data_IF_198699380413
#
_entry.id   IF_198699380413
#
_cell.length_a   1.000
_cell.length_b   1.000
_cell.length_c   1.000
_cell.angle_alpha   90.00
_cell.angle_beta   90.00
_cell.angle_gamma   90.00
#
_symmetry.space_group_name_H-M   'P 1'
#
loop_
_entity.id
_entity.type
_entity.pdbx_description
1 polymer ?
#
# COMPACT_ATOMS: atom_id res chain seq x y z
N UNK A 1 12.90 16.40 -9.93
CA UNK A 1 13.76 16.11 -10.67
C UNK A 1 14.16 14.49 -9.92
N UNK A 2 14.43 14.49 -8.12
CA UNK A 2 14.81 13.96 -7.34
C UNK A 2 13.63 12.43 -7.76
N UNK A 3 12.53 12.59 -7.83
CA UNK A 3 11.83 11.29 -7.99
C UNK A 3 12.35 10.36 -9.52
N UNK A 4 12.55 11.55 -10.35
CA UNK A 4 13.50 10.85 -11.97
C UNK A 4 14.69 10.41 -11.87
N UNK A 5 15.65 10.65 -10.56
CA UNK A 5 16.83 10.01 -10.54
C UNK A 5 17.11 8.97 -9.81
N UNK A 6 15.80 8.73 -8.58
CA UNK A 6 15.48 7.67 -8.26
C UNK A 6 14.98 6.35 -8.92
N UNK A 7 13.86 6.90 -10.18
CA UNK A 7 13.68 5.75 -11.31
C UNK A 7 15.18 5.52 -11.93
N UNK A 8 15.75 6.30 -12.58
CA UNK A 8 16.71 5.87 -13.12
C UNK A 8 17.80 5.03 -12.20
N UNK A 9 18.18 5.37 -10.56
CA UNK A 9 18.46 4.65 -9.66
C UNK A 9 18.41 2.82 -9.35
N UNK A 10 16.40 2.75 -9.90
CA UNK A 10 15.63 1.79 -10.22
C UNK A 10 16.08 1.04 -10.93
N UNK A 11 16.41 1.67 -12.16
CA UNK A 11 16.09 0.80 -13.35
C UNK A 11 18.08 1.22 -14.02
N UNK A 12 18.81 0.41 -13.21
CA UNK A 12 19.96 0.93 -13.18
C UNK A 12 20.36 -0.50 -14.08
N UNK A 13 20.96 -0.39 -15.19
CA UNK A 13 21.85 -1.19 -16.20
C UNK A 13 23.51 -1.43 -15.62
N UNK A 14 23.62 -2.68 -15.63
CA UNK A 14 24.98 -3.49 -15.13
C UNK A 14 25.39 -3.41 -17.14
N UNK A 15 26.89 -3.95 -16.73
CA UNK A 15 27.75 -3.69 -18.07
C UNK A 15 29.09 -4.86 -17.27
N UNK A 16 29.30 -5.34 -17.89
CA UNK A 16 30.33 -6.44 -17.46
C UNK A 16 31.55 -5.58 -17.15
N UNK A 17 32.01 -6.63 -15.94
CA UNK A 17 33.64 -6.00 -15.89
C UNK A 17 34.65 -6.90 -16.56
N UNK A 18 35.92 -6.07 -15.89
CA UNK A 18 37.03 -7.30 -16.43
C UNK A 18 37.04 -8.30 -15.33
N UNK A 19 37.65 -9.26 -16.29
CA UNK A 19 37.83 -10.30 -15.14
C UNK A 19 38.36 -9.88 -14.46
N UNK A 20 39.81 -9.07 -13.95
CA UNK A 20 40.36 -9.45 -12.61
C UNK A 20 40.00 -8.45 -11.83
N UNK A 21 38.88 -7.27 -12.30
CA UNK A 21 38.14 -6.72 -11.79
C UNK A 21 37.05 -7.30 -10.27
N UNK A 22 37.26 -6.65 -9.04
CA UNK A 22 36.93 -6.93 -8.18
C UNK A 22 36.05 -6.65 -7.65
N UNK A 23 34.87 -7.16 -7.47
CA UNK A 23 33.58 -6.48 -7.06
C UNK A 23 33.44 -5.65 -5.97
N UNK A 24 32.99 -4.45 -6.15
CA UNK A 24 32.61 -3.04 -4.90
C UNK A 24 31.30 -3.18 -4.54
N UNK A 25 31.05 -2.49 -3.26
CA UNK A 25 29.87 -1.94 -3.53
C UNK A 25 29.10 -1.11 -4.56
N UNK A 26 27.46 -1.85 -4.89
CA UNK A 26 26.98 -1.38 -6.42
C UNK A 26 27.41 -2.21 -7.29
N UNK A 27 27.96 -3.08 -7.28
CA UNK A 27 28.03 -3.85 -8.31
C UNK A 27 27.37 -5.32 -8.13
N UNK A 28 26.36 -5.62 -8.98
CA UNK A 28 25.87 -7.06 -9.49
C UNK A 28 26.84 -7.84 -9.75
N UNK A 29 26.55 -9.21 -8.77
CA UNK A 29 27.33 -10.79 -8.65
C UNK A 29 26.66 -11.47 -9.53
N UNK A 30 26.67 -12.39 -10.71
CA UNK A 30 26.24 -13.24 -10.93
C UNK A 30 26.91 -14.54 -10.09
N UNK A 31 26.48 -15.22 -9.69
CA UNK A 31 26.55 -16.65 -9.15
C UNK A 31 25.33 -17.86 -8.82
N UNK A 32 26.43 -19.33 -8.61
CA UNK A 32 25.56 -20.23 -8.30
C UNK A 32 25.79 -20.51 -7.14
N UNK A 33 25.30 -20.89 -6.36
CA UNK A 33 25.39 -21.33 -5.03
C UNK A 33 24.84 -22.76 -4.80
N UNK A 34 25.52 -23.55 -3.66
CA UNK A 34 24.97 -25.11 -3.05
C UNK A 34 24.92 -24.44 -1.35
N UNK A 35 23.76 -24.80 -0.93
CA UNK A 35 23.83 -24.29 1.13
C UNK A 35 23.50 -25.77 1.46
N UNK A 36 24.13 -26.03 2.85
CA UNK A 36 24.06 -26.85 3.72
C UNK A 36 23.63 -26.23 4.85
N UNK A 37 22.87 -26.74 5.63
CA UNK A 37 22.72 -26.89 7.08
C UNK A 37 22.95 -28.02 7.91
N UNK A 38 24.11 -27.67 8.69
CA UNK A 38 24.77 -28.62 9.65
C UNK A 38 25.13 -30.06 8.75
N UNK A 39 25.44 -29.64 7.42
CA UNK A 39 25.98 -30.37 6.49
C UNK A 39 25.03 -31.29 5.91
N UNK A 40 24.14 -30.66 6.02
CA UNK A 40 22.57 -31.36 4.69
C UNK A 40 22.22 -30.10 4.34
N UNK A 41 21.89 -31.13 2.93
CA UNK A 41 21.17 -30.08 1.86
C UNK A 41 19.45 -30.01 2.15
N UNK A 42 19.09 -28.88 1.65
CA UNK A 42 17.41 -28.52 1.92
C UNK A 42 17.12 -27.83 0.97
N UNK A 43 15.46 -28.12 0.55
CA UNK A 43 14.92 -27.47 -0.46
C UNK A 43 15.35 -25.79 -0.45
N UNK A 44 15.89 -25.63 -1.44
CA UNK A 44 15.81 -24.15 -2.06
C UNK A 44 17.28 -24.25 -2.30
N UNK A 45 18.37 -24.91 -0.89
CA UNK A 45 19.88 -24.97 -1.08
C UNK A 45 20.96 -24.86 -2.13
N UNK A 46 19.98 -24.66 -3.57
CA UNK A 46 21.11 -24.42 -4.70
C UNK A 46 19.93 -23.58 -5.79
N UNK A 47 20.97 -22.73 -6.63
CA UNK A 47 20.20 -21.48 -7.08
C UNK A 47 21.59 -21.38 -8.10
N UNK A 48 21.32 -21.12 -9.12
CA UNK A 48 22.10 -20.71 -10.76
C UNK A 48 21.62 -19.72 -11.20
N UNK A 49 23.11 -19.31 -11.52
CA UNK A 49 22.74 -17.32 -12.50
C UNK A 49 21.88 -16.41 -10.99
N UNK A 50 22.14 -16.86 -10.42
CA UNK A 50 21.26 -15.71 -9.10
C UNK A 50 22.41 -14.11 -9.27
N UNK A 51 21.51 -13.16 -9.44
CA UNK A 51 21.86 -11.89 -9.61
C UNK A 51 21.69 -11.50 -8.12
N UNK A 52 22.23 -10.42 -7.74
CA UNK A 52 22.67 -10.05 -6.62
C UNK A 52 23.20 -8.48 -6.68
N UNK A 53 22.54 -7.11 -6.55
CA UNK A 53 23.29 -5.95 -5.80
C UNK A 53 23.81 -6.01 -4.94
N UNK A 54 25.00 -5.71 -4.99
CA UNK A 54 25.99 -5.55 -3.68
C UNK A 54 25.67 -4.08 -2.78
N UNK A 55 25.32 -4.85 -1.57
CA UNK A 55 25.45 -2.96 -0.62
C UNK A 55 23.63 -2.89 -0.35
N UNK A 56 22.99 -3.65 -0.53
CA UNK A 56 21.47 -3.81 -0.40
C UNK A 56 20.88 -4.98 0.41
N UNK A 57 21.52 -5.69 0.41
CA UNK A 57 21.02 -6.82 1.76
C UNK A 57 19.39 -7.35 1.37
N UNK A 58 19.52 -7.91 -0.18
CA UNK A 58 18.19 -8.32 -0.50
C UNK A 58 18.57 -9.75 -0.80
N UNK A 59 19.36 -10.69 -0.43
CA UNK A 59 19.39 -12.13 -0.25
C UNK A 59 18.95 -12.35 0.99
N UNK A 60 20.06 -12.80 2.01
CA UNK A 60 20.60 -12.80 3.25
C UNK A 60 21.41 -11.81 4.12
N UNK A 61 20.59 -11.52 5.40
CA UNK A 61 21.22 -10.27 5.98
C UNK A 61 22.56 -10.59 6.00
N UNK A 62 23.53 -9.74 5.57
CA UNK A 62 25.43 -9.89 5.66
C UNK A 62 25.68 -10.77 4.66
N UNK A 63 24.89 -11.13 3.50
CA UNK A 63 25.37 -12.15 2.53
C UNK A 63 26.54 -11.09 1.86
N UNK A 64 25.45 -10.23 0.65
CA UNK A 64 26.22 -9.46 -0.15
C UNK A 64 27.38 -8.51 0.79
N UNK A 65 27.52 -8.32 1.68
CA UNK A 65 29.07 -7.75 1.74
C UNK A 65 29.98 -8.84 1.88
N UNK A 66 29.97 -10.02 2.31
CA UNK A 66 30.78 -10.95 2.28
C UNK A 66 31.05 -11.50 0.70
N UNK A 67 30.44 -10.85 -0.25
CA UNK A 67 30.73 -11.20 -1.70
C UNK A 67 31.99 -9.74 -2.16
N UNK A 68 31.67 -8.88 -1.31
CA UNK A 68 32.87 -7.75 -1.89
C UNK A 68 33.89 -8.63 -1.97
N UNK A 69 34.78 -7.92 -3.07
CA UNK A 69 36.26 -8.15 -3.51
C UNK A 69 36.30 -9.36 -4.48
N UNK A 70 34.96 -10.41 -4.90
CA UNK A 70 35.46 -11.47 -5.36
C UNK A 70 35.48 -10.89 -6.91
N UNK A 71 35.73 -11.90 -7.82
CA UNK A 71 36.01 -11.68 -9.09
C UNK A 71 34.90 -12.81 -9.89
N UNK A 72 35.37 -13.00 -11.32
CA UNK A 72 34.39 -13.83 -11.98
C UNK A 72 35.40 -15.08 -12.29
N UNK A 73 34.93 -15.99 -11.93
CA UNK A 73 35.25 -17.42 -11.72
C UNK A 73 36.23 -17.77 -10.25
N UNK A 74 35.68 -16.64 -9.24
CA UNK A 74 36.39 -16.85 -8.29
C UNK A 74 35.02 -17.97 -7.39
N UNK A 75 35.76 -19.06 -6.24
CA UNK A 75 34.86 -19.80 -5.65
C UNK A 75 34.92 -19.30 -4.21
N UNK A 76 33.75 -18.73 -3.65
CA UNK A 76 33.72 -18.74 -1.96
C UNK A 76 32.80 -19.15 -1.74
N UNK A 77 33.20 -19.46 -0.01
CA UNK A 77 32.47 -20.22 0.89
C UNK A 77 31.86 -18.77 1.80
N UNK A 78 30.58 -19.12 2.19
CA UNK A 78 30.25 -17.69 2.60
C UNK A 78 29.29 -18.12 3.92
N UNK A 79 29.41 -17.42 5.03
CA UNK A 79 27.54 -18.05 6.24
C UNK A 79 26.74 -17.46 6.10
N UNK A 80 25.64 -17.73 5.90
CA UNK A 80 24.55 -16.65 6.31
C UNK A 80 22.95 -17.42 7.37
N UNK A 81 22.79 -16.70 8.49
CA UNK A 81 21.67 -17.08 8.99
C UNK A 81 20.28 -17.14 8.54
N UNK A 82 19.66 -18.16 8.30
CA UNK A 82 18.14 -18.04 7.24
C UNK A 82 17.14 -17.35 8.19
N UNK A 83 16.53 -16.97 7.67
CA UNK A 83 15.52 -16.01 8.38
C UNK A 83 14.64 -16.71 8.97
N UNK A 84 13.91 -16.20 10.20
CA UNK A 84 12.82 -16.67 11.17
C UNK A 84 11.48 -17.17 10.64
N UNK A 85 10.92 -16.18 9.67
CA UNK A 85 10.12 -16.88 8.83
C UNK A 85 10.29 -17.93 7.66
N UNK A 86 11.22 -18.57 8.01
CA UNK A 86 11.71 -20.00 6.76
C UNK A 86 10.51 -20.94 6.84
N UNK A 87 9.85 -21.17 5.37
CA UNK A 87 8.58 -21.90 5.46
C UNK A 87 9.06 -23.45 6.25
N UNK A 88 9.62 -23.74 6.47
CA UNK A 88 10.29 -25.26 7.49
C UNK A 88 11.26 -24.71 8.55
N UNK A 89 10.28 -24.43 9.70
CA UNK A 89 10.55 -24.42 10.81
C UNK A 89 11.74 -24.78 11.52
N UNK A 90 12.07 -25.86 11.49
CA UNK A 90 13.44 -26.33 11.56
C UNK A 90 14.68 -25.69 11.23
N UNK A 91 14.21 -25.17 9.92
CA UNK A 91 15.89 -24.26 9.35
C UNK A 91 15.72 -22.83 9.90
N UNK A 92 14.56 -22.56 10.73
CA UNK A 92 14.36 -20.92 11.13
C UNK A 92 15.89 -20.54 12.11
N UNK A 93 16.04 -19.35 11.71
CA UNK A 93 17.42 -18.68 12.37
C UNK A 93 18.37 -20.23 12.53
N UNK A 94 18.77 -20.91 11.18
CA UNK A 94 20.12 -21.79 11.52
C UNK A 94 20.86 -21.53 10.58
N UNK A 95 22.07 -21.46 11.27
CA UNK A 95 22.84 -20.95 10.26
C UNK A 95 23.04 -21.44 8.59
N UNK A 96 23.19 -21.43 7.58
CA UNK A 96 23.61 -22.12 6.86
C UNK A 96 25.17 -21.96 5.72
N UNK A 97 25.57 -22.64 5.27
CA UNK A 97 26.95 -22.33 5.02
C UNK A 97 26.89 -22.43 3.31
N UNK A 98 26.76 -21.76 2.56
CA UNK A 98 27.04 -21.55 0.96
C UNK A 98 28.44 -21.34 0.23
N UNK A 99 28.41 -22.46 -0.83
CA UNK A 99 29.38 -22.40 -1.81
C UNK A 99 29.23 -21.53 -2.96
N UNK A 100 29.73 -20.51 -3.42
CA UNK A 100 28.82 -19.67 -4.39
C UNK A 100 30.05 -19.95 -5.09
N UNK A 101 29.85 -19.83 -6.51
CA UNK A 101 31.00 -19.98 -7.72
C UNK A 101 30.38 -18.71 -8.47
N UNK A 102 31.52 -17.87 -8.61
CA UNK A 102 31.23 -16.76 -9.58
C UNK A 102 31.47 -16.54 -10.87
N UNK A 103 29.85 -16.61 -11.10
CA UNK A 103 30.10 -16.20 -12.48
C UNK A 103 29.94 -15.49 -13.60
N UNK A 104 30.17 -13.96 -13.12
CA UNK A 104 30.25 -12.74 -13.56
C UNK A 104 30.32 -11.64 -12.41
N UNK A 105 30.86 -10.83 -12.68
CA UNK A 105 30.78 -9.43 -12.13
C UNK A 105 30.80 -8.12 -13.03
N UNK A 106 29.53 -7.15 -12.62
CA UNK A 106 28.96 -6.28 -13.39
C UNK A 106 29.13 -5.10 -12.57
N UNK A 107 29.41 -4.04 -13.22
CA UNK A 107 29.77 -2.45 -12.46
C UNK A 107 27.97 -1.52 -12.71
N UNK A 108 27.61 -1.14 -12.07
CA UNK A 108 26.69 -0.06 -12.57
C UNK A 108 26.50 1.12 -13.46
N UNK A 109 26.18 1.01 -14.68
CA UNK A 109 26.37 2.02 -15.39
C UNK A 109 25.08 3.08 -14.89
N UNK A 110 25.78 4.22 -14.89
CA UNK A 110 25.01 5.30 -14.96
C UNK A 110 23.71 5.59 -15.96
N UNK A 111 22.97 5.28 -15.56
CA UNK A 111 21.55 5.88 -16.92
C UNK A 111 21.47 7.27 -17.20
N UNK A 112 21.71 7.63 -18.23
CA UNK A 112 21.62 9.48 -18.69
C UNK A 112 20.42 9.47 -18.59
N UNK A 113 19.71 10.27 -17.60
CA UNK A 113 18.68 11.14 -18.33
C UNK A 113 18.12 11.85 -19.49
N UNK A 114 17.95 10.72 -20.60
CA UNK A 114 17.75 11.17 -22.14
C UNK A 114 16.70 10.69 -22.52
N UNK A 115 16.23 10.60 -23.82
CA UNK A 115 15.15 10.30 -24.59
C UNK A 115 14.96 9.04 -24.92
N UNK A 116 16.07 8.18 -24.76
CA UNK A 116 16.08 6.51 -24.31
C UNK A 116 15.77 6.20 -23.78
N UNK A 117 16.13 6.33 -22.12
CA UNK A 117 15.79 6.22 -20.89
C UNK A 117 14.24 6.37 -21.03
N UNK A 118 13.56 7.79 -21.18
CA UNK A 118 12.49 7.63 -21.27
C UNK A 118 11.48 6.88 -22.22
N UNK A 119 11.62 6.93 -22.97
CA UNK A 119 11.15 5.68 -24.10
C UNK A 119 11.24 4.08 -23.73
N UNK A 120 12.69 3.61 -23.03
CA UNK A 120 12.40 2.74 -22.59
C UNK A 120 11.40 2.25 -21.42
N UNK A 121 10.82 3.65 -20.58
CA UNK A 121 9.67 3.01 -19.67
C UNK A 121 8.25 3.64 -20.54
N UNK A 122 7.91 3.73 -21.54
CA UNK A 122 6.96 3.97 -22.13
C UNK A 122 6.50 5.94 -22.36
N UNK A 123 7.50 6.50 -22.47
CA UNK A 123 7.25 7.90 -22.37
C UNK A 123 7.69 7.91 -24.25
N UNK A 124 7.44 9.65 -24.80
CA UNK A 124 7.65 9.90 -25.79
C UNK A 124 9.27 10.43 -25.80
N UNK A 125 9.31 11.07 -24.83
CA UNK A 125 11.06 11.32 -24.63
C UNK A 125 11.22 11.81 -23.05
N UNK A 126 11.87 12.92 -22.81
CA UNK A 126 12.04 13.07 -21.10
C UNK A 126 11.34 14.08 -20.94
N UNK A 127 10.83 14.83 -21.41
CA UNK A 127 9.70 16.10 -21.08
C UNK A 127 8.76 15.16 -20.49
N UNK A 128 8.25 14.34 -21.44
CA UNK A 128 7.08 13.53 -21.58
C UNK A 128 7.04 12.86 -20.00
N UNK A 129 7.79 12.18 -20.04
CA UNK A 129 8.19 11.33 -18.92
C UNK A 129 8.44 11.98 -17.31
N UNK A 130 8.62 13.46 -17.77
CA UNK A 130 8.83 14.50 -16.10
C UNK A 130 7.44 14.78 -15.96
N UNK A 131 6.76 14.79 -17.10
CA UNK A 131 4.95 15.31 -17.03
C UNK A 131 4.30 14.43 -16.33
N UNK A 132 4.38 13.31 -16.93
CA UNK A 132 3.41 11.89 -16.53
C UNK A 132 3.96 11.73 -14.91
N UNK A 133 5.63 11.49 -14.51
CA UNK A 133 5.71 12.08 -13.30
C UNK A 133 5.26 12.88 -12.41
N UNK A 134 5.24 14.44 -12.86
CA UNK A 134 4.30 15.22 -12.11
C UNK A 134 3.24 15.01 -11.94
N UNK A 135 2.14 14.52 -12.92
CA UNK A 135 0.72 14.59 -12.79
C UNK A 135 0.70 13.40 -12.00
N UNK A 136 1.20 11.97 -12.05
CA UNK A 136 1.57 11.00 -11.10
C UNK A 136 1.53 11.91 -9.44
N UNK A 137 2.25 12.04 -9.03
CA UNK A 137 2.82 13.14 -7.73
C UNK A 137 1.40 13.67 -7.38
N UNK A 138 1.15 14.58 -8.08
CA UNK A 138 0.00 15.59 -7.85
C UNK A 138 -0.71 14.49 -7.83
N UNK A 139 -2.01 13.94 -8.71
CA UNK A 139 -2.78 13.12 -8.41
C UNK A 139 -2.26 12.47 -7.09
N UNK A 140 -1.53 11.64 -6.58
CA UNK A 140 -1.73 11.05 -5.00
C UNK A 140 -2.05 12.03 -4.32
N UNK A 141 -0.96 13.07 -4.42
CA UNK A 141 -1.13 14.58 -2.91
C UNK A 141 -2.92 14.73 -3.40
N UNK A 142 -3.13 14.87 -4.31
CA UNK A 142 -4.69 15.41 -4.38
C UNK A 142 -5.69 14.82 -3.93
N UNK A 143 -6.02 13.19 -4.43
CA UNK A 143 -6.48 11.68 -3.34
C UNK A 143 -6.02 12.17 -1.80
N UNK A 144 -5.45 12.22 -1.30
CA UNK A 144 -4.66 11.99 -0.23
C UNK A 144 -5.26 13.56 0.62
N UNK A 145 -5.23 14.66 -0.25
CA UNK A 145 -5.68 15.63 0.46
C UNK A 145 -7.33 16.14 0.28
N UNK A 146 -8.06 15.71 -0.87
CA UNK A 146 -9.65 14.97 -1.01
C UNK A 146 -9.72 14.35 0.17
N UNK A 147 -9.53 13.26 0.52
CA UNK A 147 -9.42 12.43 1.58
C UNK A 147 -9.64 12.86 3.15
N UNK A 148 -8.95 13.80 3.08
CA UNK A 148 -8.22 14.70 4.24
C UNK A 148 -9.78 15.38 4.60
N UNK A 149 -9.99 16.48 3.34
CA UNK A 149 -10.95 17.63 3.26
C UNK A 149 -12.59 16.58 3.25
N UNK A 150 -12.76 15.54 2.59
CA UNK A 150 -14.00 14.69 2.78
C UNK A 150 -14.40 14.57 4.53
N UNK A 151 -13.21 13.87 5.22
CA UNK A 151 -13.21 13.66 6.49
C UNK A 151 -13.74 14.72 7.77
N UNK A 152 -12.56 15.58 7.48
CA UNK A 152 -13.21 17.36 7.78
C UNK A 152 -14.30 17.93 7.72
N UNK A 153 -15.23 17.47 6.99
CA UNK A 153 -16.80 17.79 5.80
C UNK A 153 -17.75 16.85 6.90
N UNK A 154 -17.26 15.42 6.74
CA UNK A 154 -17.95 14.26 7.40
C UNK A 154 -18.06 14.67 9.05
N UNK A 155 -16.89 15.14 9.59
CA UNK A 155 -16.73 15.18 11.22
C UNK A 155 -17.04 16.53 11.76
N UNK A 156 -17.54 17.65 10.36
CA UNK A 156 -17.91 19.07 11.14
C UNK A 156 -19.68 18.45 11.23
N UNK A 157 -20.27 17.69 9.75
CA UNK A 157 -21.50 17.38 9.84
C UNK A 157 -22.03 16.46 10.69
N UNK A 158 -21.20 15.72 11.43
CA UNK A 158 -21.55 15.03 12.65
C UNK A 158 -21.66 15.85 13.95
N UNK A 159 -21.04 16.79 14.05
CA UNK A 159 -20.37 17.94 15.34
C UNK A 159 -21.72 18.72 15.45
N UNK A 160 -22.41 18.84 14.01
CA UNK A 160 -23.63 20.17 13.92
C UNK A 160 -24.75 19.90 13.97
N UNK A 161 -25.04 18.41 13.89
CA UNK A 161 -26.51 17.39 13.42
C UNK A 161 -26.35 16.66 14.25
N UNK A 162 -27.51 16.82 15.64
CA UNK A 162 -27.70 15.45 16.64
C UNK A 162 -28.93 14.77 16.27
N UNK A 163 -28.55 13.32 15.89
CA UNK A 163 -29.65 12.57 14.98
C UNK A 163 -29.50 11.29 16.22
N UNK A 164 -31.03 11.20 16.84
CA UNK A 164 -31.20 10.16 17.40
C UNK A 164 -31.40 8.61 16.38
N UNK A 165 -30.49 8.26 16.94
CA UNK A 165 -30.33 6.91 16.20
C UNK A 165 -31.02 5.31 16.81
N UNK A 166 -31.95 4.70 16.18
CA UNK A 166 -32.60 3.80 16.48
C UNK A 166 -31.81 2.77 17.55
N UNK A 167 -32.03 1.63 17.91
CA UNK A 167 -30.96 1.12 19.02
C UNK A 167 -30.98 -0.67 17.76
N UNK A 168 -32.21 -0.45 16.73
CA UNK A 168 -32.31 -1.48 16.05
C UNK A 168 -31.30 -1.43 14.87
N UNK A 169 -31.19 -0.38 14.32
CA UNK A 169 -30.18 0.05 13.28
C UNK A 169 -29.13 -0.24 13.70
N UNK A 170 -28.64 0.06 15.16
CA UNK A 170 -27.48 -0.38 15.57
C UNK A 170 -27.13 -1.57 15.82
N UNK A 171 -27.99 -2.37 16.11
CA UNK A 171 -27.87 -3.86 16.08
C UNK A 171 -28.01 -4.42 14.98
N UNK A 172 -28.49 -4.20 14.20
CA UNK A 172 -28.38 -5.06 12.74
C UNK A 172 -27.17 -4.58 12.03
N UNK A 173 -26.35 -3.28 11.94
CA UNK A 173 -25.67 -2.95 11.46
C UNK A 173 -24.22 -3.98 12.63
N UNK A 174 -24.03 -3.46 13.27
CA UNK A 174 -23.43 -4.68 14.20
C UNK A 174 -23.39 -6.14 13.47
N UNK A 175 -24.33 -6.96 13.37
CA UNK A 175 -24.68 -8.05 12.96
C UNK A 175 -23.97 -7.97 11.52
N UNK A 176 -24.33 -7.01 10.34
CA UNK A 176 -23.38 -6.95 9.31
C UNK A 176 -21.87 -7.04 9.13
N UNK A 177 -21.45 -6.26 10.27
CA UNK A 177 -20.12 -6.00 10.34
C UNK A 177 -19.71 -7.75 10.98
N UNK A 178 -20.52 -8.19 11.96
CA UNK A 178 -19.36 -9.23 12.21
C UNK A 178 -19.65 -10.82 11.24
N UNK A 179 -20.48 -10.83 10.11
CA UNK A 179 -20.57 -11.56 9.39
C UNK A 179 -19.77 -11.21 8.17
N UNK A 180 -19.14 -10.37 8.03
CA UNK A 180 -17.64 -9.94 7.25
C UNK A 180 -17.12 -11.17 7.72
N UNK A 181 -16.55 -12.51 7.04
CA UNK A 181 -15.22 -12.92 7.34
C UNK A 181 -13.73 -12.26 7.08
N UNK A 182 -13.29 -10.65 6.84
CA UNK A 182 -12.30 -10.04 6.75
C UNK A 182 -12.14 -8.63 7.96
N UNK A 183 -13.16 -8.96 8.84
CA UNK A 183 -13.68 -7.80 9.51
C UNK A 183 -12.48 -7.51 10.88
N UNK A 184 -11.37 -7.79 10.49
CA UNK A 184 -10.49 -7.51 11.66
C UNK A 184 -9.73 -6.62 11.96
N UNK A 185 -9.85 -5.59 11.34
CA UNK A 185 -9.67 -4.05 11.56
C UNK A 185 -10.60 -3.16 12.12
N UNK A 186 -12.00 -3.08 11.60
CA UNK A 186 -13.04 -1.93 11.55
C UNK A 186 -13.93 -2.64 13.09
N UNK A 187 -13.29 -0.75 13.32
CA UNK A 187 -13.56 -0.65 14.61
C UNK A 187 -15.70 -0.88 14.79
N UNK A 188 -15.74 -2.01 15.71
CA UNK A 188 -16.59 -2.75 15.98
C UNK A 188 -17.42 -2.22 17.21
N UNK A 189 -16.93 -0.23 17.35
CA UNK A 189 -17.27 -0.10 19.13
C UNK A 189 -19.00 0.63 18.54
N UNK A 190 -19.97 0.68 19.67
CA UNK A 190 -21.18 1.13 19.07
C UNK A 190 -21.02 2.49 18.89
N UNK A 191 -20.35 2.87 19.36
CA UNK A 191 -19.57 4.21 18.91
C UNK A 191 -19.50 4.77 17.53
N UNK A 192 -18.36 4.01 17.11
CA UNK A 192 -18.33 3.78 15.51
C UNK A 192 -19.20 3.48 14.83
N UNK A 193 -20.15 2.67 14.83
CA UNK A 193 -21.18 2.33 14.32
C UNK A 193 -22.59 3.15 14.45
N UNK A 194 -22.60 3.84 15.59
CA UNK A 194 -23.90 4.75 15.75
C UNK A 194 -23.69 5.99 14.58
N UNK A 195 -22.06 6.22 14.79
CA UNK A 195 -21.29 7.61 13.63
C UNK A 195 -21.80 7.06 12.81
N UNK A 196 -21.21 6.24 11.93
CA UNK A 196 -22.04 5.96 10.74
C UNK A 196 -23.17 5.95 10.19
N UNK A 197 -23.88 5.26 10.98
CA UNK A 197 -25.30 5.49 11.11
C UNK A 197 -25.76 6.95 10.64
N UNK A 198 -25.16 7.65 11.54
CA UNK A 198 -25.76 9.27 12.07
C UNK A 198 -25.43 10.07 11.10
N UNK A 199 -23.82 9.76 10.14
CA UNK A 199 -23.43 10.14 8.79
C UNK A 199 -24.37 10.08 7.81
N UNK A 200 -24.42 8.40 7.32
CA UNK A 200 -25.83 7.70 6.41
C UNK A 200 -26.75 8.27 6.39
N UNK A 201 -27.42 9.09 7.14
CA UNK A 201 -28.71 9.79 7.84
C UNK A 201 -28.44 11.05 6.93
N UNK A 202 -27.68 11.91 7.69
CA UNK A 202 -27.13 13.31 7.51
C UNK A 202 -27.23 13.58 5.74
N UNK A 203 -26.86 12.48 5.44
CA UNK A 203 -26.27 12.72 3.76
C UNK A 203 -27.25 12.35 2.70
N UNK A 204 -28.08 11.00 3.37
CA UNK A 204 -29.21 10.75 2.80
C UNK A 204 -30.37 12.20 2.70
N UNK A 205 -30.36 12.54 3.87
CA UNK A 205 -31.24 14.02 4.28
C UNK A 205 -31.16 14.97 2.89
N UNK A 206 -29.41 15.06 2.86
CA UNK A 206 -29.16 15.71 2.12
C UNK A 206 -29.43 15.81 1.02
N UNK A 207 -29.25 14.57 0.30
CA UNK A 207 -28.96 13.81 -0.75
C UNK A 207 -30.74 14.25 -1.55
N UNK A 208 -31.27 14.01 -0.91
CA UNK A 208 -32.87 13.77 -1.00
C UNK A 208 -33.39 15.59 -1.02
N UNK A 209 -33.25 15.99 -0.15
CA UNK A 209 -33.26 17.82 -0.12
C UNK A 209 -32.85 18.06 -1.39
N UNK A 210 -31.57 17.57 -1.70
CA UNK A 210 -30.97 18.76 -2.67
C UNK A 210 -31.40 17.87 -4.19
N UNK A 211 -32.26 16.96 -4.59
CA UNK A 211 -32.57 15.63 -5.72
C UNK A 211 -30.94 15.08 -6.19
N UNK A 212 -30.16 15.00 -5.49
CA UNK A 212 -29.16 14.46 -5.87
C UNK A 212 -29.10 12.42 -6.22
N UNK A 213 -29.11 12.39 -7.04
CA UNK A 213 -28.64 10.81 -7.38
C UNK A 213 -27.87 10.48 -8.98
N UNK A 214 -27.52 9.65 -8.27
CA UNK A 214 -26.11 8.26 -9.48
C UNK A 214 -27.25 8.12 -10.56
N UNK A 215 -26.73 8.24 -11.43
CA UNK A 215 -27.07 7.23 -13.05
C UNK A 215 -26.25 6.23 -13.11
N UNK A 216 -27.19 5.52 -14.22
CA UNK A 216 -26.49 4.12 -14.89
C UNK A 216 -25.69 4.91 -15.32
N UNK A 217 -24.91 5.66 -16.18
CA UNK A 217 -24.16 6.56 -16.61
C UNK A 217 -23.00 6.78 -15.75
N UNK A 218 -23.27 7.40 -14.49
CA UNK A 218 -22.01 7.65 -14.19
C UNK A 218 -21.35 5.98 -13.37
N UNK A 219 -22.38 5.12 -12.83
CA UNK A 219 -21.68 3.90 -12.38
C UNK A 219 -21.30 3.36 -13.64
N UNK A 220 -21.56 3.32 -15.14
CA UNK A 220 -20.57 2.73 -15.77
C UNK A 220 -19.25 3.42 -16.37
N UNK A 221 -19.17 4.97 -16.40
CA UNK A 221 -18.34 5.52 -16.15
C UNK A 221 -17.24 5.34 -15.29
N UNK A 222 -17.63 4.69 -14.21
CA UNK A 222 -16.45 4.59 -13.13
C UNK A 222 -15.90 3.08 -13.09
N UNK A 223 -16.83 1.76 -13.63
CA UNK A 223 -16.28 0.88 -13.90
C UNK A 223 -15.32 1.18 -15.13
N UNK A 224 -15.67 1.70 -15.79
CA UNK A 224 -14.37 1.73 -17.17
C UNK A 224 -13.21 2.70 -16.79
N UNK A 225 -13.34 3.40 -15.59
CA UNK A 225 -12.19 3.70 -15.41
C UNK A 225 -11.57 3.28 -14.06
N UNK A 226 -12.14 1.78 -13.47
CA UNK A 226 -11.14 0.58 -12.75
C UNK A 226 -10.77 -0.10 -13.64
N UNK A 227 -11.43 -0.60 -15.01
CA UNK A 227 -10.89 -0.67 -15.76
C UNK A 227 -9.55 -0.34 -16.45
N UNK A 228 -9.94 0.78 -17.06
CA UNK A 228 -8.03 1.59 -17.57
C UNK A 228 -7.54 0.93 -16.58
N UNK A 229 -7.82 1.45 -15.11
CA UNK A 229 -6.53 1.37 -14.47
C UNK A 229 -5.69 0.26 -14.29
N UNK A 230 -6.76 -0.90 -14.44
CA UNK A 230 -5.98 -2.37 -14.23
C UNK A 230 -5.95 -3.05 -15.58
N UNK A 231 -4.39 -3.02 -16.40
CA UNK A 231 -4.48 -3.40 -17.67
C UNK A 231 -4.20 -4.57 -17.87
N UNK A 232 -4.96 -5.40 -18.09
CA UNK A 232 -4.35 -6.70 -18.49
C UNK A 232 -5.60 -7.52 -17.66
N UNK A 233 -6.50 -7.23 -16.95
CA UNK A 233 -7.71 -7.78 -16.00
C UNK A 233 -8.73 -7.02 -16.43
N UNK A 234 -9.07 -6.36 -17.67
CA UNK A 234 -10.21 -5.87 -17.62
C UNK A 234 -11.33 -6.88 -17.86
N UNK A 235 -11.14 -7.60 -18.47
CA UNK A 235 -12.64 -8.51 -18.22
C UNK A 235 -12.96 -9.13 -16.92
N UNK A 236 -11.90 -9.61 -16.03
CA UNK A 236 -12.30 -9.83 -14.40
C UNK A 236 -12.92 -8.39 -13.90
N UNK A 237 -12.67 -7.35 -13.95
CA UNK A 237 -12.65 -6.14 -13.30
C UNK A 237 -14.30 -5.95 -13.71
N UNK A 238 -14.71 -6.33 -15.46
CA UNK A 238 -16.26 -5.70 -16.39
C UNK A 238 -16.94 -7.01 -15.32
N UNK A 239 -16.53 -8.67 -15.20
CA UNK A 239 -16.95 -9.90 -15.15
C UNK A 239 -17.59 -9.41 -13.98
N UNK A 240 -16.55 -8.95 -12.34
CA UNK A 240 -16.50 -8.79 -11.05
C UNK A 240 -18.29 -8.16 -11.40
N UNK A 241 -18.90 -6.89 -11.44
CA UNK A 241 -19.50 -6.02 -11.63
C UNK A 241 -20.61 -6.25 -12.05
N UNK A 242 -20.81 -7.60 -12.96
CA UNK A 242 -21.65 -7.96 -13.79
C UNK A 242 -22.20 -9.22 -12.70
N UNK A 243 -21.40 -10.10 -12.23
CA UNK A 243 -21.90 -11.18 -11.47
C UNK A 243 -22.17 -11.23 -10.31
N UNK A 244 -21.72 -9.96 -9.55
CA UNK A 244 -21.90 -9.16 -7.86
C UNK A 244 -23.11 -7.65 -8.28
N UNK A 245 -23.82 -7.69 -7.83
CA UNK A 245 -25.05 -6.81 -7.54
C UNK A 245 -24.76 -5.83 -6.54
N UNK A 246 -24.42 -6.51 -5.71
CA UNK A 246 -23.87 -6.09 -4.21
C UNK A 246 -22.72 -4.64 -4.13
N UNK A 247 -21.70 -5.91 -4.99
CA UNK A 247 -20.57 -4.50 -5.24
C UNK A 247 -21.08 -3.16 -6.30
N UNK A 248 -21.75 -3.58 -7.12
CA UNK A 248 -22.64 -2.59 -7.89
C UNK A 248 -23.31 -1.24 -7.27
N UNK A 249 -23.67 -2.10 -6.23
CA UNK A 249 -24.73 -1.10 -5.11
C UNK A 249 -23.58 -0.45 -4.10
N UNK A 250 -22.80 -1.09 -3.58
CA UNK A 250 -21.69 -0.05 -3.14
C UNK A 250 -21.21 0.69 -3.48
N UNK A 251 -20.76 0.52 -4.85
CA UNK A 251 -20.34 1.25 -6.08
C UNK A 251 -21.16 2.76 -5.75
N UNK A 252 -22.45 2.55 -6.25
CA UNK A 252 -23.29 3.16 -6.22
C UNK A 252 -23.28 4.52 -4.97
N UNK A 253 -23.41 3.81 -4.20
CA UNK A 253 -23.72 4.18 -2.80
C UNK A 253 -21.99 5.47 -2.53
N UNK A 254 -21.11 4.97 -3.28
CA UNK A 254 -19.79 5.38 -2.86
C UNK A 254 -19.81 6.87 -3.68
N UNK A 255 -20.38 6.39 -4.92
CA UNK A 255 -20.75 7.80 -5.97
C UNK A 255 -21.51 8.73 -5.61
N UNK A 256 -22.13 8.41 -4.82
CA UNK A 256 -23.75 8.90 -4.12
C UNK A 256 -23.16 10.24 -3.05
N UNK A 257 -22.69 9.11 -2.35
CA UNK A 257 -21.33 10.09 -0.92
C UNK A 257 -20.16 10.82 -1.72
N UNK A 258 -19.97 10.69 -2.66
CA UNK A 258 -19.20 11.65 -3.32
C UNK A 258 -19.38 13.10 -4.18
N UNK A 259 -21.02 12.61 -4.79
CA UNK A 259 -21.64 13.78 -5.36
C UNK A 259 -22.38 14.93 -4.29
N UNK A 260 -22.34 14.13 -3.11
CA UNK A 260 -23.29 14.68 -1.58
C UNK A 260 -22.16 15.77 -1.44
N UNK A 261 -20.90 15.13 -1.10
CA UNK A 261 -19.56 15.78 -0.88
C UNK A 261 -19.65 16.88 -1.39
N UNK A 262 -19.05 16.85 -2.98
CA UNK A 262 -19.25 17.54 -4.37
C UNK A 262 -19.60 18.48 -4.01
N UNK A 263 -21.01 18.62 -3.57
CA UNK A 263 -22.45 19.22 -3.83
C UNK A 263 -22.00 20.53 -2.66
N UNK A 264 -21.44 19.92 -1.32
CA UNK A 264 -21.56 20.84 -0.24
C UNK A 264 -20.26 21.57 -0.45
N UNK A 265 -19.03 20.84 -0.67
CA UNK A 265 -17.91 21.89 -1.65
C UNK A 265 -18.28 23.31 -2.20
N UNK A 266 -19.07 22.78 -3.38
CA UNK A 266 -19.75 24.04 -4.03
C UNK A 266 -20.98 25.29 -3.48
N UNK A 267 -21.56 24.81 -2.17
CA UNK A 267 -22.22 26.00 -1.50
C UNK A 267 -21.27 26.32 -0.67
N UNK A 268 -20.37 25.76 -0.34
CA UNK A 268 -19.02 26.63 0.89
C UNK A 268 -18.36 27.54 0.38
N UNK A 269 -18.06 28.41 1.02
CA UNK A 269 -17.00 29.92 0.50
C UNK A 269 -15.35 28.71 0.99
N UNK A 270 -14.97 28.28 -0.55
CA UNK A 270 -13.90 27.14 0.05
C UNK A 270 -12.29 28.40 -0.61
N UNK A 271 -11.16 28.05 0.63
CA UNK A 271 -10.44 29.15 0.25
C UNK A 271 -9.36 27.97 -0.17
N UNK A 272 -9.10 28.04 -1.32
CA UNK A 272 -7.86 27.12 -2.56
C UNK A 272 -6.52 28.04 -2.02
N UNK A 273 -5.67 26.97 -1.34
CA UNK A 273 -4.12 27.01 -1.18
C UNK A 273 -3.22 26.16 -1.96
N UNK A 274 -2.41 27.01 -2.82
CA UNK A 274 -1.35 26.10 -3.28
C UNK A 274 -0.29 25.59 -2.39
N UNK A 275 -0.40 24.57 -2.16
CA UNK A 275 0.73 23.86 -1.34
C UNK A 275 2.36 23.45 -1.88
N UNK A 276 3.46 23.48 -1.60
CA UNK A 276 4.08 22.88 -1.87
C UNK A 276 4.26 21.54 -1.01
N UNK A 277 5.04 20.49 -2.12
CA UNK A 277 4.99 18.66 -1.68
C UNK A 277 4.89 18.92 -0.23
N UNK A 278 6.61 19.48 0.10
CA UNK A 278 6.15 19.63 1.98
C UNK A 278 5.26 19.70 2.64
N UNK A 279 4.89 20.86 2.39
CA UNK A 279 3.47 21.19 3.17
C UNK A 279 2.58 20.27 3.44
N UNK A 280 2.27 19.98 2.14
CA UNK A 280 1.20 18.98 1.59
C UNK A 280 1.50 17.75 2.43
N UNK A 281 2.35 16.81 2.11
CA UNK A 281 3.43 15.75 3.53
C UNK A 281 3.22 15.90 4.91
N UNK A 282 3.52 17.14 4.91
CA UNK A 282 3.37 18.23 6.98
C UNK A 282 1.84 17.73 6.85
N UNK A 283 0.84 17.90 6.19
CA UNK A 283 -0.53 17.66 6.12
C UNK A 283 -1.09 16.29 6.43
N UNK A 284 -0.63 16.03 5.65
CA UNK A 284 -0.74 14.16 5.22
C UNK A 284 -0.72 13.13 6.67
N UNK A 285 0.97 13.69 6.91
CA UNK A 285 1.10 12.97 8.11
C UNK A 285 0.70 13.61 9.62
N UNK A 286 0.32 14.87 9.38
CA UNK A 286 -0.19 15.09 11.06
C UNK A 286 -1.52 14.86 11.01
N UNK A 287 -2.58 14.47 9.69
CA UNK A 287 -3.38 13.58 9.82
C UNK A 287 -3.64 11.96 10.29
N UNK A 288 -2.73 11.41 9.84
CA UNK A 288 -2.47 10.10 9.82
C UNK A 288 -2.03 9.75 11.33
N UNK A 289 -1.14 10.69 11.56
CA UNK A 289 -1.15 10.37 13.15
C UNK A 289 -2.43 10.57 14.48
N UNK A 290 -3.21 11.53 14.04
CA UNK A 290 -4.05 11.88 14.72
C UNK A 290 -5.27 10.73 14.69
N UNK A 291 -5.15 10.40 13.73
CA UNK A 291 -5.81 8.87 13.48
C UNK A 291 -5.38 7.88 13.74
N UNK A 292 -4.38 7.41 14.27
CA UNK A 292 -3.67 6.23 14.47
C UNK A 292 -3.59 6.55 16.28
N UNK A 293 -3.50 8.21 17.32
CA UNK A 293 -3.46 8.06 18.02
C UNK A 293 -5.10 8.23 18.67
N UNK A 294 -6.37 8.51 17.56
CA UNK A 294 -7.59 8.05 18.26
C UNK A 294 -8.16 6.47 18.58
N UNK A 295 -7.67 5.84 17.17
CA UNK A 295 -7.25 4.59 17.15
C UNK A 295 -7.16 3.73 18.71
N UNK A 296 -5.80 4.10 18.62
CA UNK A 296 -5.29 3.84 19.99
C UNK A 296 -5.56 4.27 21.38
N UNK A 297 -6.56 5.39 21.39
CA UNK A 297 -7.16 6.12 22.93
C UNK A 297 -8.64 4.98 22.64
N UNK A 298 -9.31 4.52 22.00
CA UNK A 298 -10.34 3.84 21.85
C UNK A 298 -10.36 2.25 22.09
N UNK A 299 -8.92 1.50 21.32
CA UNK A 299 -8.40 0.41 22.47
C UNK A 299 -8.01 0.52 23.45
N UNK A 300 -7.76 1.14 24.25
CA UNK A 300 -7.37 1.30 25.70
C UNK A 300 -8.44 2.04 26.81
N UNK A 301 -9.73 2.75 26.40
CA UNK A 301 -10.82 2.52 26.92
C UNK A 301 -11.70 1.28 27.01
N UNK A 302 -11.49 -0.02 26.35
CA UNK A 302 -12.01 -1.59 26.28
C UNK A 302 -11.70 -2.15 27.19
N UNK A 303 -10.15 -1.72 28.07
CA UNK A 303 -9.67 -2.93 28.75
C UNK A 303 -10.06 -2.02 30.27
N UNK A 304 -10.44 -1.14 30.46
CA UNK A 304 -10.59 -0.77 31.52
C UNK A 304 -12.04 -1.22 32.16
N UNK A 305 -13.25 -1.55 31.64
CA UNK A 305 -14.23 -1.75 32.69
C UNK A 305 -14.59 -3.10 32.83
N UNK A 306 -14.40 -2.98 34.77
CA UNK A 306 -14.33 -4.07 35.20
C UNK A 306 -15.50 -5.23 34.82
N UNK A 307 -15.45 -6.27 35.00
CA UNK A 307 -16.76 -7.37 34.35
C UNK A 307 -16.92 -7.55 36.05
N UNK A 308 -18.92 -6.74 35.68
CA UNK A 308 -19.87 -7.17 36.57
C UNK A 308 -19.86 -8.88 37.04
N UNK A 309 -19.24 -8.90 38.19
CA UNK A 309 -19.58 -10.23 38.98
C UNK A 309 -20.95 -10.37 39.35
N UNK A 310 -21.73 -11.44 38.32
CA UNK A 310 -23.02 -12.25 39.12
C UNK A 310 -22.75 -13.11 40.49
N UNK A 311 -22.91 -12.32 41.06
CA UNK A 311 -23.29 -12.90 42.65
C UNK A 311 -24.88 -14.15 42.55
N UNK A 312 -24.10 -15.61 42.19
CA UNK A 312 -25.55 -16.31 42.39
C UNK A 312 -25.85 -16.77 43.91
N UNK A 313 -26.89 -15.98 44.37
CA UNK A 313 -27.36 -16.33 46.11
C UNK A 313 -28.17 -18.15 45.65
N UNK A 314 -27.43 -18.88 46.25
CA UNK A 314 -27.65 -20.22 46.20
C UNK A 314 -29.26 -19.71 47.55
N UNK A 315 -30.28 -20.59 47.62
CA UNK A 315 -31.59 -20.71 48.32
C UNK A 315 -31.89 -21.89 47.64
#
# INVERSE_FOLDING_TARGET
>A
EDKLKEIANQNKQFEDKNENEKAINGDQVIFNYSATVDGNKFDGSEGKSVQLELGKDLFLKGFDVQLIGVKKNDTKILDAILPANHPKKELANKKAIFECEILNVKSPKKNKLDDDFAKKLGAKNLADLSEKIKNQISDQYNMALNAITKKEILDQLEKNHTVEVPQNLIDNELKTISDKPNSNGENKSIESVKKRITLGLILNEYGETNKIKVTEDEIKSEIQKQVKSMPGQEKFVFEYYQKNPSATQHLQSTLYEEKIINFIKSKIKLTKKELTIKEAEKIIKSFNEKNKAKTSRDLKKKDTKPAKTKKISKK
#
